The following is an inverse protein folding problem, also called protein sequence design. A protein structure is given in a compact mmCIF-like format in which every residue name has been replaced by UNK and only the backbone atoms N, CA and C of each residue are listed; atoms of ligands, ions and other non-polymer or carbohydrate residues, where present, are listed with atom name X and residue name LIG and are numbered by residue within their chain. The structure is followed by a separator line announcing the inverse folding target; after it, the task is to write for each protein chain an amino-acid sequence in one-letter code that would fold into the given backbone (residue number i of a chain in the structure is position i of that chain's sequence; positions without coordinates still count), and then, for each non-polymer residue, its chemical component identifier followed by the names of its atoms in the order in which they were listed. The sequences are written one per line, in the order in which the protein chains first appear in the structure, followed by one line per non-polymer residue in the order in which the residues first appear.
data_IF_740914872980
#
_entry.id   IF_740914872980
#
_cell.length_a   1.000
_cell.length_b   1.000
_cell.length_c   1.000
_cell.angle_alpha   90.00
_cell.angle_beta   90.00
_cell.angle_gamma   90.00
#
_symmetry.space_group_name_H-M   'P 1'
#
loop_
_entity.id
_entity.type
_entity.pdbx_description
1 polymer ?
#
# COMPACT_ATOMS: atom_id res chain seq x y z
N UNK A 1 12.48 5.33 -1.00
CA UNK A 1 11.56 4.23 -0.64
C UNK A 1 10.58 3.48 -1.53
N UNK A 2 11.05 2.36 -1.64
CA UNK A 2 10.85 1.47 -2.60
C UNK A 2 8.96 1.59 -2.43
N UNK A 3 7.98 1.59 -3.53
CA UNK A 3 6.76 1.61 -3.29
C UNK A 3 6.36 -0.07 -4.61
N UNK A 4 5.79 -0.64 -3.54
CA UNK A 4 4.98 -2.26 -3.70
C UNK A 4 3.70 -2.37 -3.52
N UNK A 5 3.13 -2.35 -5.26
CA UNK A 5 1.90 -2.40 -5.19
C UNK A 5 1.22 -3.46 -6.16
N UNK A 6 0.10 -4.09 -5.69
CA UNK A 6 -0.85 -5.11 -6.33
C UNK A 6 -2.12 -4.15 -7.22
N UNK A 7 -2.87 -4.69 -8.27
CA UNK A 7 -3.03 -4.25 -9.49
C UNK A 7 -4.13 -5.15 -9.70
N UNK A 8 -5.41 -5.28 -9.54
CA UNK A 8 -6.37 -5.84 -10.80
C UNK A 8 -7.09 -5.50 -11.87
N UNK A 9 -7.67 -4.14 -11.18
CA UNK A 9 -8.45 -3.72 -12.68
C UNK A 9 -7.71 -2.35 -12.97
N UNK A 10 -6.61 -2.47 -12.96
CA UNK A 10 -5.22 -0.90 -13.23
C UNK A 10 -5.47 0.46 -12.12
N UNK A 11 -6.68 0.41 -11.33
CA UNK A 11 -6.78 1.57 -10.92
C UNK A 11 -5.70 1.84 -9.66
N UNK A 12 -5.13 1.02 -8.83
CA UNK A 12 -3.59 1.17 -8.35
C UNK A 12 -2.88 1.68 -8.98
N UNK A 13 -2.47 0.50 -10.53
CA UNK A 13 -1.82 0.90 -11.35
C UNK A 13 -1.59 2.42 -12.03
N UNK A 14 -2.89 3.08 -12.25
CA UNK A 14 -3.24 4.47 -12.94
C UNK A 14 -2.41 5.17 -11.76
N UNK A 15 -3.08 4.98 -10.23
CA UNK A 15 -2.25 5.63 -8.97
C UNK A 15 -1.44 5.65 -9.00
N UNK A 16 -0.35 4.59 -9.21
CA UNK A 16 0.90 4.46 -8.89
C UNK A 16 1.70 5.34 -10.24
N UNK A 17 1.37 5.42 -11.68
CA UNK A 17 1.83 6.02 -12.22
C UNK A 17 1.61 7.48 -12.10
N UNK A 18 1.09 8.00 -11.64
CA UNK A 18 0.84 9.29 -11.28
C UNK A 18 1.89 9.95 -10.54
N UNK A 19 2.47 9.35 -9.43
CA UNK A 19 3.18 9.75 -8.50
C UNK A 19 4.95 9.59 -8.62
N UNK A 20 5.16 9.35 -10.12
CA UNK A 20 6.72 9.96 -10.23
C UNK A 20 7.42 9.04 -9.41
N UNK A 21 6.76 8.02 -8.50
CA UNK A 21 8.02 7.61 -7.72
C UNK A 21 8.35 6.37 -7.89
N UNK A 22 9.53 5.26 -7.45
CA UNK A 22 10.02 3.92 -7.78
C UNK A 22 8.85 3.20 -7.23
N UNK A 23 8.10 2.55 -7.97
CA UNK A 23 7.44 1.39 -7.91
C UNK A 23 7.92 -0.14 -8.77
N UNK A 24 7.65 -0.99 -7.60
CA UNK A 24 7.42 -2.68 -8.25
C UNK A 24 6.25 -3.04 -8.19
N UNK A 25 5.59 -3.71 -9.18
CA UNK A 25 4.50 -4.28 -8.95
C UNK A 25 4.51 -5.85 -8.46
N UNK A 26 3.72 -6.23 -7.79
CA UNK A 26 3.88 -7.55 -7.21
C UNK A 26 3.93 -9.10 -7.89
N UNK A 27 5.15 -9.65 -7.46
CA UNK A 27 4.85 -11.01 -8.65
C UNK A 27 4.72 -12.10 -7.12
N UNK A 28 4.56 -13.30 -7.65
CA UNK A 28 4.86 -14.92 -6.60
C UNK A 28 6.50 -14.57 -6.22
N UNK A 29 7.11 -14.34 -6.97
CA UNK A 29 8.65 -14.65 -6.27
C UNK A 29 9.60 -13.33 -6.16
N UNK A 30 8.17 -12.02 -6.13
CA UNK A 30 9.20 -10.85 -5.41
C UNK A 30 9.68 -11.06 -4.32
N UNK A 31 10.92 -10.39 -3.64
CA UNK A 31 11.02 -10.55 -2.29
C UNK A 31 12.20 -9.48 -2.63
N UNK A 32 11.92 -8.83 -1.43
CA UNK A 32 12.24 -6.99 -1.10
C UNK A 32 13.02 -7.00 -0.38
N UNK A 33 14.57 -6.58 -0.46
CA UNK A 33 15.75 -6.27 0.48
C UNK A 33 15.69 -4.64 1.16
N UNK A 34 14.55 -3.89 1.16
CA UNK A 34 14.53 -2.60 1.32
C UNK A 34 13.54 -1.87 2.07
N UNK A 35 13.58 -1.20 2.77
CA UNK A 35 12.19 -0.91 3.18
C UNK A 35 11.33 -0.49 2.06
N UNK A 36 9.39 -0.34 2.12
CA UNK A 36 8.91 -0.23 1.25
C UNK A 36 7.44 0.00 1.84
N UNK A 37 6.60 0.92 0.78
CA UNK A 37 5.32 0.71 1.11
C UNK A 37 4.75 0.24 0.41
N UNK A 38 3.48 -0.49 0.86
CA UNK A 38 2.84 -1.20 0.14
C UNK A 38 1.41 -0.88 -0.04
N UNK A 39 0.79 -0.90 -1.33
CA UNK A 39 -0.39 -0.04 -1.90
C UNK A 39 -0.92 -1.49 -2.09
N UNK A 40 -2.26 -2.20 -1.85
CA UNK A 40 -3.12 -2.78 -2.43
C UNK A 40 -5.02 -2.81 -2.47
N UNK A 41 -5.27 -3.34 -3.49
CA UNK A 41 -6.55 -3.08 -3.36
C UNK A 41 -7.75 -3.73 -2.80
N UNK A 42 -8.51 -3.82 -2.30
CA UNK A 42 -9.57 -4.51 -1.96
C UNK A 42 -10.48 -5.56 -2.71
N UNK A 43 -10.90 -6.41 -2.14
CA UNK A 43 -11.61 -7.64 -2.69
C UNK A 43 -12.94 -8.01 -1.59
N UNK A 44 -14.04 -8.25 -2.58
CA UNK A 44 -15.22 -8.73 -1.81
C UNK A 44 -15.71 -7.73 -0.93
N UNK A 45 -15.87 -8.33 0.62
CA UNK A 45 -16.01 -7.62 1.14
C UNK A 45 -15.13 -7.47 2.04
N UNK A 46 -13.53 -6.64 1.91
CA UNK A 46 -12.88 -6.04 2.10
C UNK A 46 -11.44 -7.02 2.39
N UNK A 47 -12.18 -7.92 1.81
CA UNK A 47 -10.69 -8.80 2.12
C UNK A 47 -9.48 -8.23 1.45
N UNK A 48 -8.23 -9.22 1.82
CA UNK A 48 -6.86 -8.71 1.67
C UNK A 48 -6.81 -9.52 -0.17
N UNK A 49 -6.16 -9.09 -1.12
CA UNK A 49 -6.29 -10.23 -2.41
C UNK A 49 -4.84 -11.25 -1.68
N UNK A 50 -5.44 -12.16 -2.77
CA UNK A 50 -4.06 -13.37 -2.18
C UNK A 50 -3.04 -12.98 -2.50
N UNK A 51 -2.55 -12.09 -3.88
CA UNK A 51 -1.13 -12.70 -3.92
C UNK A 51 -0.71 -11.46 -2.78
N UNK A 52 -1.15 -10.48 -2.36
CA UNK A 52 -0.94 -9.75 -1.18
C UNK A 52 -0.91 -10.23 0.11
N UNK A 53 -1.61 -11.13 0.30
CA UNK A 53 -1.00 -12.25 1.82
C UNK A 53 0.19 -13.19 1.35
N UNK A 54 0.16 -13.55 0.39
CA UNK A 54 1.34 -14.04 -0.03
C UNK A 54 2.96 -13.15 0.06
N UNK A 55 2.59 -11.88 -0.93
CA UNK A 55 3.51 -11.56 -0.82
C UNK A 55 4.13 -10.56 1.21
N UNK A 56 2.53 -10.81 2.22
CA UNK A 56 3.26 -9.96 3.27
C UNK A 56 4.02 -11.43 3.92
N UNK A 57 3.47 -12.16 3.78
CA UNK A 57 4.49 -13.58 4.27
C UNK A 57 6.03 -13.99 4.48
N UNK A 58 5.91 -12.98 2.97
CA UNK A 58 7.64 -13.40 2.75
C UNK A 58 8.33 -11.97 3.01
N UNK A 59 7.44 -10.93 3.12
CA UNK A 59 8.06 -9.12 2.99
C UNK A 59 7.58 -8.72 4.18
N UNK A 60 6.76 -8.95 5.17
CA UNK A 60 6.19 -7.89 6.12
C UNK A 60 7.78 -7.65 6.98
N UNK A 61 8.34 -7.70 6.88
CA UNK A 61 9.56 -7.48 8.05
C UNK A 61 10.43 -5.63 7.40
N UNK A 62 9.84 -6.13 6.11
CA UNK A 62 10.16 -4.60 5.22
C UNK A 62 9.43 -3.56 4.72
N UNK A 63 8.02 -3.73 5.28
CA UNK A 63 7.02 -2.67 5.18
C UNK A 63 6.51 -2.52 6.04
N UNK A 64 6.86 -1.03 5.87
CA UNK A 64 6.71 0.06 6.99
C UNK A 64 4.92 0.58 6.64
N UNK A 65 4.69 0.85 6.08
CA UNK A 65 3.39 1.34 5.95
C UNK A 65 2.38 0.93 4.46
N UNK A 66 0.84 0.65 5.08
CA UNK A 66 0.18 0.27 3.46
C UNK A 66 -0.75 1.57 3.72
N UNK A 67 -1.25 1.33 2.18
CA UNK A 67 -1.73 2.06 1.39
C UNK A 67 -3.18 1.20 0.62
N UNK A 68 -4.60 1.49 0.69
CA UNK A 68 -5.75 0.83 0.10
C UNK A 68 -6.59 1.79 -0.64
N UNK A 69 -6.14 0.99 -2.10
CA UNK A 69 -7.59 1.52 -2.72
C UNK A 69 -8.80 0.62 -2.41
N UNK A 70 -10.14 1.16 -3.06
CA UNK A 70 -10.87 0.85 -1.83
C UNK A 70 -12.70 1.50 -2.69
N UNK A 71 -13.67 0.86 -2.62
CA UNK A 71 -15.35 1.96 -3.17
C UNK A 71 -16.11 2.45 -1.49
N UNK A 72 -16.02 3.97 -1.98
CA UNK A 72 -16.77 4.49 -0.39
C UNK A 72 -18.03 3.55 -0.42
N UNK A 73 -18.89 2.88 -1.30
CA UNK A 73 -20.00 2.59 -1.15
C UNK A 73 -19.67 1.43 -0.53
N UNK A 74 -19.00 0.79 0.29
CA UNK A 74 -18.52 -0.38 0.94
C UNK A 74 -18.84 0.02 2.78
N UNK A 75 -18.94 1.69 2.66
CA UNK A 75 -19.33 1.96 4.21
C UNK A 75 -17.77 1.69 4.90
N UNK A 76 -18.10 0.71 6.27
CA UNK A 76 -16.86 0.41 7.23
C UNK A 76 -16.14 -0.84 6.44
N UNK A 77 -16.17 -1.24 5.17
CA UNK A 77 -15.09 -1.87 4.63
C UNK A 77 -14.16 -0.90 3.47
N UNK A 78 -14.66 0.22 3.31
CA UNK A 78 -13.84 0.99 2.46
C UNK A 78 -12.13 0.62 3.01
N UNK A 79 -11.57 0.24 1.83
CA UNK A 79 -10.06 -0.31 1.73
C UNK A 79 -10.00 -1.05 3.10
N UNK A 80 -10.93 -2.00 3.52
CA UNK A 80 -10.66 -2.68 4.85
C UNK A 80 -9.30 -3.80 4.50
N UNK A 81 -8.93 -3.73 3.24
CA UNK A 81 -7.70 -4.62 3.20
C UNK A 81 -6.66 -4.08 3.75
N UNK A 82 -6.06 -2.69 4.22
CA UNK A 82 -5.37 -1.87 4.64
C UNK A 82 -5.05 -2.18 6.07
N UNK A 83 -6.34 -2.12 6.90
CA UNK A 83 -6.84 -2.36 8.28
C UNK A 83 -6.37 -3.55 8.76
N UNK A 84 -7.07 -4.53 7.70
CA UNK A 84 -6.60 -6.00 7.81
C UNK A 84 -5.11 -6.41 8.26
N UNK A 85 -4.02 -5.96 7.26
CA UNK A 85 -2.88 -6.28 7.13
C UNK A 85 -1.90 -5.23 8.25
N UNK A 86 -2.81 -4.20 8.63
CA UNK A 86 -1.82 -3.47 9.19
C UNK A 86 -2.46 -4.35 10.91
N UNK A 87 -3.51 -5.02 11.31
CA UNK A 87 -3.90 -5.19 12.64
C UNK A 87 -3.02 -6.63 12.44
N UNK A 88 -2.87 -7.46 11.32
CA UNK A 88 -2.18 -8.72 11.73
C UNK A 88 -0.09 -8.04 11.90
N UNK A 89 0.13 -7.61 11.16
CA UNK A 89 1.75 -7.36 11.39
C UNK A 89 2.28 -6.15 11.58
N UNK A 90 1.39 -5.31 11.97
CA UNK A 90 2.07 -4.02 12.69
C UNK A 90 2.24 -2.98 12.20
N UNK A 91 2.42 -2.55 11.03
CA UNK A 91 2.41 -1.50 10.59
C UNK A 91 1.24 -0.28 9.80
N UNK A 92 1.76 0.68 10.21
CA UNK A 92 0.49 1.73 9.85
C UNK A 92 -0.13 1.93 8.41
N UNK A 93 -1.83 2.33 9.35
CA UNK A 93 -2.22 2.56 7.92
C UNK A 93 -1.73 3.97 7.60
N UNK A 94 -1.09 4.50 6.02
CA UNK A 94 -0.85 5.52 5.92
C UNK A 94 -1.95 6.14 5.39
N UNK A 95 -2.86 5.82 4.22
CA UNK A 95 -3.77 6.30 3.35
C UNK A 95 -4.87 5.32 3.34
N UNK A 96 -6.05 6.11 2.69
CA UNK A 96 -6.53 4.87 1.89
C UNK A 96 -7.32 5.90 0.38
N UNK A 97 -7.28 5.48 -0.33
CA UNK A 97 -7.82 6.60 -1.30
C UNK A 97 -9.29 5.54 -2.36
N UNK A 98 -10.09 6.28 -2.85
CA UNK A 98 -11.17 5.67 -3.77
C UNK A 98 -10.60 5.60 -5.29
N UNK A 99 -10.74 4.25 -5.79
CA UNK A 99 -10.56 3.69 -7.07
C UNK A 99 -9.33 4.35 -7.84
N UNK A 100 -8.76 5.10 -8.47
CA UNK A 100 -7.32 5.92 -8.92
C UNK A 100 -7.16 6.80 -8.74
N UNK A 101 -7.74 7.07 -7.15
CA UNK A 101 -7.75 8.22 -6.64
C UNK A 101 -7.53 9.93 -7.46
N UNK A 102 -7.88 10.75 -6.68
CA UNK A 102 -7.53 12.12 -7.55
C UNK A 102 -5.99 12.55 -7.01
N UNK A 103 -5.77 13.69 -7.81
CA UNK A 103 -4.55 14.67 -7.65
C UNK A 103 -3.85 14.79 -6.37
N UNK A 104 -4.72 15.34 -5.54
CA UNK A 104 -4.72 15.65 -3.88
C UNK A 104 -4.38 14.03 -3.02
N UNK A 105 -5.14 13.28 -3.85
CA UNK A 105 -4.69 11.68 -3.01
C UNK A 105 -3.18 11.56 -3.50
N UNK A 106 -2.98 11.55 -4.63
CA UNK A 106 -1.41 11.54 -5.25
C UNK A 106 -0.63 12.08 -4.16
N UNK A 107 -0.56 13.63 -4.05
CA UNK A 107 -0.21 14.47 -3.27
C UNK A 107 0.04 14.19 -1.81
N UNK A 108 -1.05 13.76 -1.14
CA UNK A 108 -1.03 12.99 0.10
C UNK A 108 -0.41 12.03 0.44
N UNK A 109 -0.25 11.00 -0.62
CA UNK A 109 0.45 9.59 -0.54
C UNK A 109 1.75 10.09 -0.72
N UNK A 110 2.46 11.17 -1.38
CA UNK A 110 3.80 11.67 -1.50
C UNK A 110 4.48 11.94 -0.30
N UNK A 111 3.62 12.92 0.49
CA UNK A 111 3.66 13.52 1.77
C UNK A 111 3.56 12.23 2.81
N UNK A 112 2.94 11.16 2.86
CA UNK A 112 3.19 10.27 3.80
C UNK A 112 4.49 9.81 3.60
N UNK A 113 4.71 9.09 2.19
CA UNK A 113 5.89 8.16 2.01
C UNK A 113 6.94 8.90 2.78
N UNK A 114 7.38 10.28 2.45
CA UNK A 114 7.99 11.34 3.15
C UNK A 114 8.22 11.01 4.26
N UNK A 115 7.09 11.34 5.18
CA UNK A 115 6.82 11.37 6.47
C UNK A 115 7.53 9.84 7.04
N UNK A 116 7.36 8.89 6.52
CA UNK A 116 7.38 7.46 7.11
C UNK A 116 9.22 7.55 6.91
N UNK A 117 9.39 8.24 5.49
CA UNK A 117 11.05 7.87 5.28
C UNK A 117 11.97 8.66 6.34
N UNK A 118 11.43 9.73 6.53
CA UNK A 118 11.79 10.62 7.42
C UNK A 118 12.29 9.69 9.08
N UNK A 119 10.93 9.29 9.77
CA UNK A 119 11.20 8.40 10.30
C UNK A 119 11.91 7.57 10.89
N UNK A 120 11.92 6.32 9.81
CA UNK A 120 13.16 5.58 9.50
C UNK A 120 14.70 5.83 9.50
N UNK A 121 14.77 7.35 9.23
CA UNK A 121 15.88 7.97 8.92
C UNK A 121 16.42 7.96 10.20
N UNK A 122 15.50 8.74 11.13
CA UNK A 122 15.53 8.87 12.29
C UNK A 122 16.04 8.15 13.45
N UNK A 123 15.25 6.39 13.13
CA UNK A 123 15.59 5.48 13.70
C UNK A 123 16.65 4.86 13.59
N UNK A 124 17.21 5.05 12.49
CA UNK A 124 18.19 4.25 12.18
C UNK A 124 19.68 4.99 12.65
N UNK A 125 19.52 6.96 13.76
CA UNK A 125 20.68 7.00 13.96
C UNK A 125 20.51 7.05 15.61
#
# INVERSE_FOLDING_TARGET
MLIVYASKTGNVKRFVGKTGLETVQISEELMVNEKCVLITYTTGFGAVPEEVSEFMKKNSKNVVGVVASGNRNWGDMFGASADKISKQYGMPVLMKFEMSGTNNDVELFKTKVREVSHTILQEAI
#
